data_IF_857885587252
#
_entry.id   IF_857885587252
#
_cell.length_a   1.000
_cell.length_b   1.000
_cell.length_c   1.000
_cell.angle_alpha   90.00
_cell.angle_beta   90.00
_cell.angle_gamma   90.00
#
_symmetry.space_group_name_H-M   'P 1'
#
loop_
_entity.id
_entity.type
_entity.pdbx_description
1 polymer ?
#
# COMPACT_ATOMS: atom_id res chain seq x y z
N UNK A 1 3.30 -8.37 1.62
CA UNK A 1 3.18 -7.56 0.10
C UNK A 1 4.55 -7.51 0.27
N UNK A 2 5.34 -7.60 -0.91
CA UNK A 2 6.96 -7.10 -0.74
C UNK A 2 6.82 -6.23 -2.29
N UNK A 3 7.20 -5.06 -1.96
CA UNK A 3 7.48 -4.35 -3.30
C UNK A 3 9.47 -4.92 -3.78
N UNK A 4 9.49 -5.63 -4.70
CA UNK A 4 10.36 -6.46 -4.92
C UNK A 4 11.32 -5.42 -6.39
N UNK A 5 12.61 -5.19 -6.14
CA UNK A 5 13.03 -4.50 -7.28
C UNK A 5 13.52 -5.39 -8.54
N UNK A 6 12.11 -4.39 -9.90
CA UNK A 6 11.88 -5.28 -10.92
C UNK A 6 12.81 -6.03 -11.78
N UNK A 7 14.30 -5.91 -11.48
CA UNK A 7 14.44 -5.77 -12.92
C UNK A 7 14.91 -7.19 -13.33
N UNK A 8 14.41 -8.23 -12.13
CA UNK A 8 14.81 -9.60 -12.14
C UNK A 8 13.47 -10.11 -12.56
N UNK A 9 12.23 -9.05 -12.42
CA UNK A 9 10.66 -9.77 -12.93
C UNK A 9 10.93 -10.05 -14.07
N UNK A 10 11.02 -8.47 -14.79
CA UNK A 10 10.59 -8.22 -16.30
C UNK A 10 12.11 -9.25 -17.21
N UNK A 11 12.79 -9.36 -16.77
CA UNK A 11 14.11 -9.86 -16.87
C UNK A 11 13.40 -11.28 -17.37
N UNK A 12 13.05 -11.76 -16.63
CA UNK A 12 12.56 -13.70 -16.44
C UNK A 12 11.12 -13.59 -17.42
N UNK A 13 10.45 -12.76 -17.66
CA UNK A 13 9.16 -12.68 -18.51
C UNK A 13 9.44 -12.28 -19.92
N UNK A 14 10.71 -11.49 -20.29
CA UNK A 14 10.96 -11.44 -21.86
C UNK A 14 11.31 -13.23 -22.27
N UNK A 15 11.78 -13.84 -21.62
CA UNK A 15 12.49 -15.30 -21.70
C UNK A 15 11.83 -16.19 -21.65
N UNK A 16 10.19 -15.90 -21.48
CA UNK A 16 9.02 -16.41 -21.49
C UNK A 16 7.98 -15.93 -23.07
N UNK A 17 8.73 -15.01 -23.84
CA UNK A 17 7.98 -14.74 -24.44
C UNK A 17 6.61 -14.25 -24.40
N UNK A 18 6.39 -13.65 -23.14
CA UNK A 18 4.96 -12.91 -23.07
C UNK A 18 4.76 -11.59 -22.50
N UNK A 19 6.19 -10.67 -23.54
CA UNK A 19 6.09 -9.80 -23.81
C UNK A 19 6.12 -9.41 -25.22
N UNK A 20 5.01 -9.40 -26.07
CA UNK A 20 4.98 -8.73 -27.42
C UNK A 20 5.36 -7.46 -27.30
N UNK A 21 5.96 -6.57 -28.18
CA UNK A 21 5.57 -5.10 -28.61
C UNK A 21 4.57 -4.57 -28.79
N UNK A 22 3.69 -4.27 -28.14
CA UNK A 22 2.69 -3.27 -28.52
C UNK A 22 2.43 -2.38 -27.27
N UNK A 23 2.50 -0.67 -27.80
CA UNK A 23 2.68 0.46 -26.87
C UNK A 23 1.30 0.72 -26.56
N UNK A 24 1.11 0.69 -24.84
CA UNK A 24 -0.12 1.24 -24.31
C UNK A 24 -1.10 0.27 -24.27
N UNK A 25 -1.26 -1.28 -24.58
CA UNK A 25 -2.22 -2.32 -23.96
C UNK A 25 -2.43 -3.04 -22.85
N UNK A 26 -3.22 -3.48 -21.78
CA UNK A 26 -3.85 -4.78 -20.93
C UNK A 26 -3.05 -5.77 -21.69
N UNK A 27 -2.19 -5.97 -21.07
CA UNK A 27 -2.01 -8.13 -21.59
C UNK A 27 -2.86 -8.70 -21.05
N UNK A 28 -3.82 -9.30 -21.60
CA UNK A 28 -4.48 -9.85 -21.23
C UNK A 28 -3.75 -11.26 -20.54
N UNK A 29 -3.38 -12.42 -19.45
CA UNK A 29 -2.90 -13.62 -19.36
C UNK A 29 -4.25 -14.08 -18.71
N UNK A 30 -4.79 -15.25 -19.74
CA UNK A 30 -5.78 -16.48 -19.39
C UNK A 30 -6.76 -16.25 -20.16
N UNK A 31 -6.90 -17.40 -21.22
CA UNK A 31 -7.97 -17.57 -21.93
C UNK A 31 -9.37 -18.17 -21.44
N UNK A 32 -9.44 -18.64 -19.97
CA UNK A 32 -10.10 -19.21 -19.43
C UNK A 32 -10.65 -18.56 -18.22
N UNK A 33 -12.04 -17.40 -18.33
CA UNK A 33 -12.21 -17.17 -17.44
C UNK A 33 -13.49 -17.97 -16.73
N UNK A 34 -13.92 -19.20 -16.42
CA UNK A 34 -14.60 -19.95 -16.16
C UNK A 34 -14.45 -19.99 -14.73
N UNK A 35 -13.49 -19.52 -14.04
CA UNK A 35 -12.87 -20.04 -12.70
C UNK A 35 -12.53 -18.87 -12.05
N UNK A 36 -12.07 -17.36 -12.14
CA UNK A 36 -11.47 -16.08 -11.60
C UNK A 36 -11.11 -16.85 -10.01
N UNK A 37 -11.39 -17.52 -9.34
CA UNK A 37 -11.44 -17.86 -7.50
C UNK A 37 -11.15 -19.51 -7.31
N UNK A 38 -11.25 -19.88 -8.26
CA UNK A 38 -10.94 -21.22 -8.61
C UNK A 38 -9.18 -21.80 -9.49
N UNK A 39 -8.74 -20.66 -10.13
CA UNK A 39 -8.10 -20.59 -11.19
C UNK A 39 -7.47 -19.15 -11.48
N UNK A 40 -6.73 -18.34 -10.59
CA UNK A 40 -6.44 -16.80 -10.60
C UNK A 40 -6.13 -16.71 -11.87
N UNK A 41 -6.72 -15.89 -12.84
CA UNK A 41 -6.17 -15.04 -14.25
C UNK A 41 -5.64 -13.85 -13.47
N UNK A 42 -4.41 -14.10 -13.91
CA UNK A 42 -3.32 -13.15 -13.90
C UNK A 42 -3.45 -12.10 -14.85
N UNK A 43 -3.88 -11.15 -13.84
CA UNK A 43 -3.89 -9.24 -14.83
C UNK A 43 -2.85 -9.02 -14.40
N UNK A 44 -1.89 -8.81 -15.84
CA UNK A 44 -0.69 -7.90 -15.64
C UNK A 44 -0.69 -6.71 -16.43
N UNK A 45 -0.56 -5.63 -15.90
CA UNK A 45 -0.58 -4.30 -15.98
C UNK A 45 0.45 -3.45 -16.29
N UNK A 46 0.98 -2.82 -17.55
CA UNK A 46 2.49 -2.71 -17.11
C UNK A 46 2.20 -1.42 -17.97
N UNK A 47 2.37 -0.03 -17.25
CA UNK A 47 3.07 1.21 -17.48
C UNK A 47 4.98 0.84 -17.35
N UNK A 48 5.47 1.87 -18.73
CA UNK A 48 7.42 1.72 -18.55
C UNK A 48 7.65 1.75 -16.73
N UNK A 49 8.38 1.11 -15.88
CA UNK A 49 7.85 1.15 -15.03
C UNK A 49 8.85 0.54 -14.19
N UNK A 50 9.45 0.88 -12.71
CA UNK A 50 10.36 0.23 -12.23
C UNK A 50 9.93 -0.55 -10.41
N UNK A 51 8.60 -0.29 -10.04
CA UNK A 51 8.21 -0.70 -9.10
C UNK A 51 6.75 -1.78 -9.27
N UNK A 52 6.48 -2.70 -8.23
CA UNK A 52 5.92 -3.78 -8.82
C UNK A 52 4.93 -3.84 -7.55
N UNK A 53 3.82 -3.66 -8.03
CA UNK A 53 2.60 -3.91 -7.27
C UNK A 53 1.76 -5.28 -7.60
N UNK A 54 1.60 -5.85 -6.80
CA UNK A 54 0.78 -7.21 -6.60
C UNK A 54 -0.54 -7.58 -5.62
N UNK A 55 -1.33 -7.92 -6.25
CA UNK A 55 -2.83 -8.13 -5.85
C UNK A 55 -2.79 -9.75 -5.32
N UNK A 56 -2.68 -10.42 -4.15
CA UNK A 56 -2.60 -11.44 -3.64
C UNK A 56 -4.08 -11.87 -3.16
N UNK A 57 -4.57 -13.07 -3.15
CA UNK A 57 -5.97 -13.64 -2.71
C UNK A 57 -5.59 -14.69 -1.97
N UNK A 58 -5.96 -15.31 -0.70
CA UNK A 58 -5.98 -16.30 0.16
C UNK A 58 -7.27 -17.17 -0.35
N UNK A 59 -6.97 -18.42 -0.79
CA UNK A 59 -7.49 -19.45 -0.97
C UNK A 59 -7.32 -20.70 -0.33
N UNK A 60 -7.65 -21.56 0.48
CA UNK A 60 -7.16 -22.65 1.15
C UNK A 60 -6.45 -22.21 2.26
N UNK A 61 -5.86 -20.76 2.68
CA UNK A 61 -4.81 -20.99 2.96
C UNK A 61 -3.77 -20.47 2.50
N UNK A 62 -3.48 -20.93 1.37
CA UNK A 62 -2.48 -20.23 0.50
C UNK A 62 -2.51 -18.98 -0.64
N UNK A 63 -1.58 -18.15 -0.66
CA UNK A 63 -1.81 -17.09 -1.24
C UNK A 63 -1.25 -17.49 -3.33
N UNK A 64 -2.70 -16.80 -3.80
CA UNK A 64 -2.37 -16.75 -4.95
C UNK A 64 -2.56 -14.77 -5.40
N UNK A 65 -1.49 -14.90 -7.07
CA UNK A 65 -1.42 -13.72 -7.33
C UNK A 65 -2.60 -13.63 -8.36
N UNK A 66 -3.70 -12.18 -7.66
CA UNK A 66 -4.92 -12.26 -8.59
C UNK A 66 -4.02 -10.72 -9.76
N UNK A 67 -3.61 -10.16 -9.43
CA UNK A 67 -3.21 -9.01 -10.33
C UNK A 67 -1.31 -8.77 -9.88
N UNK A 68 -0.70 -8.28 -10.73
CA UNK A 68 0.58 -7.79 -10.71
C UNK A 68 0.17 -6.20 -11.42
N UNK A 69 0.90 -5.19 -11.36
CA UNK A 69 0.71 -4.02 -11.90
C UNK A 69 2.21 -3.27 -12.06
N UNK A 70 3.18 -3.03 -13.03
CA UNK A 70 3.77 -2.29 -12.94
C UNK A 70 3.53 -1.16 -12.92
N UNK A 71 4.61 -0.09 -12.14
CA UNK A 71 3.88 1.48 -12.52
C UNK A 71 5.16 2.31 -12.23
N UNK A 72 5.00 3.46 -12.66
CA UNK A 72 6.45 4.54 -12.53
C UNK A 72 5.80 5.29 -10.90
N UNK A 73 4.92 5.29 -10.25
CA UNK A 73 4.57 5.90 -9.03
C UNK A 73 3.18 5.34 -8.16
N UNK A 74 3.17 5.66 -6.96
CA UNK A 74 2.05 5.27 -6.02
C UNK A 74 1.08 6.66 -5.86
N UNK A 75 0.74 6.96 -7.22
CA UNK A 75 -0.56 8.13 -6.86
C UNK A 75 -1.52 7.21 -7.07
N UNK A 76 -2.46 8.50 -6.32
CA UNK A 76 -4.43 8.07 -6.91
C UNK A 76 -4.52 7.90 -8.35
N UNK A 77 -4.51 8.32 -8.93
CA UNK A 77 -4.26 8.27 -10.55
C UNK A 77 -4.08 6.64 -10.83
N UNK A 78 -2.87 6.22 -10.63
CA UNK A 78 -2.16 4.89 -10.71
C UNK A 78 -3.57 3.96 -10.09
N UNK A 79 -3.69 3.80 -8.83
CA UNK A 79 -4.47 3.06 -8.51
C UNK A 79 -5.62 2.58 -8.50
N UNK A 80 -6.25 3.94 -9.24
CA UNK A 80 -7.34 4.48 -9.56
C UNK A 80 -7.71 3.16 -11.25
N UNK A 81 -6.49 3.32 -12.02
CA UNK A 81 -6.20 2.86 -13.44
C UNK A 81 -6.04 0.81 -13.10
N UNK A 82 -5.17 0.66 -11.84
CA UNK A 82 -5.00 -0.67 -11.41
C UNK A 82 -6.69 -1.15 -10.96
N UNK A 83 -6.97 -0.91 -10.32
CA UNK A 83 -8.57 -1.19 -9.86
C UNK A 83 -9.43 -1.24 -10.30
N UNK A 84 -9.90 -0.10 -11.76
CA UNK A 84 -10.62 0.33 -13.34
C UNK A 84 -10.30 -1.35 -13.67
N UNK A 85 -8.99 -1.73 -13.84
CA UNK A 85 -8.75 -3.06 -14.51
C UNK A 85 -9.06 -3.89 -13.88
N UNK A 86 -8.90 -4.27 -12.62
CA UNK A 86 -9.34 -5.45 -12.14
C UNK A 86 -10.75 -5.51 -11.64
N UNK A 87 -11.97 -4.42 -11.65
CA UNK A 87 -13.01 -4.00 -11.87
C UNK A 87 -13.66 -4.66 -13.09
N UNK A 88 -13.10 -3.85 -14.37
CA UNK A 88 -13.78 -4.28 -15.57
C UNK A 88 -13.28 -6.19 -15.80
N UNK A 89 -11.73 -6.76 -15.48
CA UNK A 89 -12.21 -8.16 -15.41
C UNK A 89 -12.92 -9.17 -14.68
N UNK A 90 -13.07 -8.52 -13.36
CA UNK A 90 -14.25 -8.82 -12.67
C UNK A 90 -15.49 -9.01 -13.36
N UNK A 91 -15.96 -8.35 -13.93
CA UNK A 91 -17.20 -7.66 -14.61
C UNK A 91 -17.52 -8.72 -15.94
N UNK A 92 -16.83 -9.23 -16.07
CA UNK A 92 -16.34 -10.60 -17.22
C UNK A 92 -16.66 -11.72 -17.29
N UNK A 93 -17.44 -12.13 -15.66
CA UNK A 93 -17.51 -13.12 -15.24
C UNK A 93 -18.75 -13.17 -14.19
N UNK A 94 -20.14 -13.33 -14.43
CA UNK A 94 -21.15 -12.89 -13.72
C UNK A 94 -21.24 -13.70 -12.24
N UNK A 95 -21.05 -12.59 -11.60
CA UNK A 95 -20.98 -12.74 -10.03
C UNK A 95 -20.01 -12.50 -9.42
N UNK A 96 -18.91 -12.17 -10.42
CA UNK A 96 -17.49 -12.14 -9.47
C UNK A 96 -17.27 -10.53 -8.98
N UNK A 97 -17.46 -9.70 -9.58
CA UNK A 97 -17.69 -8.48 -8.71
C UNK A 97 -18.65 -8.37 -7.62
N UNK A 98 -19.49 -9.35 -7.01
CA UNK A 98 -19.99 -9.88 -6.58
C UNK A 98 -19.47 -10.23 -5.08
N UNK A 99 -18.40 -11.46 -5.64
CA UNK A 99 -17.70 -12.28 -5.15
C UNK A 99 -16.58 -11.21 -4.19
N UNK A 100 -16.11 -10.20 -5.25
CA UNK A 100 -15.21 -9.51 -5.01
C UNK A 100 -15.40 -8.54 -3.92
N UNK A 101 -16.59 -8.12 -4.12
CA UNK A 101 -17.49 -7.06 -2.79
C UNK A 101 -17.93 -7.77 -1.37
N UNK A 102 -17.71 -9.30 -1.06
CA UNK A 102 -17.88 -9.81 -0.32
C UNK A 102 -16.46 -10.15 0.51
N UNK A 103 -15.33 -10.33 0.06
CA UNK A 103 -14.45 -10.38 0.50
C UNK A 103 -13.68 -8.98 1.07
N UNK A 104 -12.72 -9.98 2.45
CA UNK A 104 -11.59 -8.35 3.35
C UNK A 104 -10.86 -8.30 2.54
N UNK A 105 -10.29 -6.76 1.81
CA UNK A 105 -9.29 -6.26 1.43
C UNK A 105 -8.40 -5.97 2.80
N UNK A 106 -6.63 -6.52 2.63
CA UNK A 106 -6.11 -6.00 3.21
C UNK A 106 -4.99 -5.01 2.73
N UNK A 107 -4.70 -3.97 2.41
CA UNK A 107 -3.58 -3.42 1.46
C UNK A 107 -2.71 -2.46 2.80
N UNK A 108 -1.71 -1.68 2.31
CA UNK A 108 -1.27 -1.18 2.36
C UNK A 108 -1.65 0.06 3.27
N UNK A 109 -1.42 0.56 4.52
CA UNK A 109 -2.43 1.82 4.95
C UNK A 109 -1.92 3.08 3.88
N UNK A 110 -1.80 3.64 3.28
CA UNK A 110 -1.81 4.87 2.58
C UNK A 110 -2.86 5.45 1.83
N UNK A 111 -3.91 5.88 2.42
CA UNK A 111 -4.48 6.50 2.05
C UNK A 111 -4.68 6.50 0.32
N UNK A 112 -3.97 6.90 -0.40
CA UNK A 112 -4.23 7.24 -1.75
C UNK A 112 -4.90 5.88 -2.14
N UNK A 113 -4.42 4.61 -1.81
CA UNK A 113 -4.78 3.04 -2.25
C UNK A 113 -5.83 2.62 -1.63
N UNK A 114 -6.18 2.79 -0.28
CA UNK A 114 -7.23 2.36 -0.04
C UNK A 114 -8.48 3.72 -0.31
N UNK A 115 -8.33 4.76 -0.48
CA UNK A 115 -9.52 5.76 -0.72
C UNK A 115 -10.22 5.16 -2.40
N UNK A 116 -8.93 4.46 -3.05
CA UNK A 116 -9.51 4.15 -4.75
C UNK A 116 -9.99 2.63 -5.34
N UNK A 117 -9.20 1.88 -3.88
CA UNK A 117 -9.95 0.85 -3.62
C UNK A 117 -11.63 0.86 -3.52
N UNK A 118 -11.55 1.15 -2.23
CA UNK A 118 -12.89 1.75 -1.60
C UNK A 118 -13.85 2.19 -2.89
N UNK A 119 -13.39 3.46 -3.49
CA UNK A 119 -14.27 4.02 -4.69
C UNK A 119 -14.77 3.18 -5.56
N UNK A 120 -13.27 2.61 -6.29
CA UNK A 120 -13.52 2.15 -7.41
C UNK A 120 -14.50 0.41 -7.40
N UNK A 121 -13.84 -0.10 -6.56
CA UNK A 121 -14.58 -1.73 -6.33
C UNK A 121 -16.12 -1.76 -5.15
N UNK A 122 -16.34 -0.22 -4.54
CA UNK A 122 -17.08 -0.28 -3.30
C UNK A 122 -17.28 -1.11 -2.46
N UNK A 123 -15.86 -1.47 -1.80
CA UNK A 123 -15.42 -2.83 -0.69
C UNK A 123 -14.90 -2.00 0.44
N UNK A 124 -15.06 -2.66 1.95
CA UNK A 124 -14.53 -2.69 2.60
C UNK A 124 -12.92 -2.57 2.52
N UNK A 125 -12.36 -1.55 3.26
CA UNK A 125 -10.32 -1.98 2.92
C UNK A 125 -10.18 -1.81 4.60
N UNK A 126 -9.24 -2.97 4.94
CA UNK A 126 -8.41 -2.67 6.17
C UNK A 126 -6.93 -2.45 5.71
N UNK A 127 -6.02 -2.24 6.54
CA UNK A 127 -5.11 -1.83 6.29
C UNK A 127 -4.09 -2.61 6.66
N UNK A 128 -2.77 -3.16 6.57
CA UNK A 128 -2.10 -3.82 6.83
C UNK A 128 -1.00 -3.68 8.30
N UNK A 129 -1.16 -4.02 8.94
CA UNK A 129 0.06 -3.62 10.27
C UNK A 129 1.66 -3.83 9.74
N UNK A 130 1.64 -5.06 9.49
CA UNK A 130 2.89 -4.82 9.04
C UNK A 130 3.53 -3.90 7.88
N UNK A 131 3.22 -3.47 7.23
CA UNK A 131 3.17 -2.38 6.21
C UNK A 131 3.70 -1.07 6.68
N UNK A 132 2.46 -0.77 7.50
CA UNK A 132 2.81 0.31 8.24
C UNK A 132 3.51 0.30 9.42
N UNK A 133 3.94 -0.43 9.92
CA UNK A 133 5.03 -0.61 10.79
C UNK A 133 6.40 -0.77 10.45
N UNK A 134 6.72 -0.92 9.22
CA UNK A 134 7.53 -1.46 8.85
C UNK A 134 7.94 0.23 8.02
N UNK A 135 7.33 0.76 7.36
CA UNK A 135 6.99 2.26 7.10
C UNK A 135 7.66 3.30 7.69
N UNK A 136 6.46 3.20 8.58
CA UNK A 136 7.05 3.91 10.03
C UNK A 136 8.65 4.06 10.30
N UNK A 137 8.95 2.34 11.03
CA UNK A 137 10.14 2.08 11.42
C UNK A 137 11.66 2.61 10.76
N UNK A 138 11.18 2.51 8.83
CA UNK A 138 12.11 3.02 7.95
C UNK A 138 12.20 4.34 8.17
N UNK A 139 11.25 5.28 8.09
CA UNK A 139 11.21 6.76 8.47
C UNK A 139 11.66 7.04 9.23
N UNK A 140 11.58 6.61 10.60
CA UNK A 140 12.21 6.74 11.67
C UNK A 140 13.60 6.52 11.49
N UNK A 141 14.14 5.73 11.40
CA UNK A 141 15.54 4.81 11.46
C UNK A 141 16.28 6.18 10.14
N UNK A 142 15.66 6.62 9.55
CA UNK A 142 16.16 7.89 8.62
C UNK A 142 16.24 9.05 9.05
N UNK A 143 15.12 9.66 10.20
CA UNK A 143 15.24 11.11 10.39
C UNK A 143 15.69 10.86 11.76
N UNK A 144 15.64 9.65 12.99
CA UNK A 144 16.79 10.06 14.24
C UNK A 144 17.70 9.02 13.77
N UNK A 145 17.99 9.14 13.20
CA UNK A 145 19.63 8.02 12.73
C UNK A 145 21.24 8.14 14.13
N UNK A 146 20.79 9.28 14.72
CA UNK A 146 21.35 9.30 15.44
C UNK A 146 21.37 9.29 17.50
N UNK A 147 19.67 9.25 16.90
CA UNK A 147 18.93 9.61 18.38
C UNK A 147 17.81 8.45 18.76
N UNK A 148 18.08 7.16 17.53
CA UNK A 148 17.18 6.05 17.45
C UNK A 148 17.57 4.92 19.24
N UNK A 149 18.74 5.62 20.06
CA UNK A 149 18.51 4.61 20.98
C UNK A 149 18.02 5.26 22.12
N UNK A 150 17.91 6.74 21.71
CA UNK A 150 16.67 7.46 22.80
C UNK A 150 15.66 7.27 23.07
N UNK A 151 14.82 6.48 24.52
CA UNK A 151 14.46 6.15 24.96
C UNK A 151 12.91 6.76 24.48
N UNK A 152 13.16 8.16 25.01
CA UNK A 152 11.73 9.14 25.00
C UNK A 152 11.62 9.00 22.91
N UNK A 153 12.44 8.86 22.02
CA UNK A 153 12.30 8.32 20.92
C UNK A 153 11.82 7.37 20.33
N UNK A 154 12.59 6.42 21.06
CA UNK A 154 11.65 4.61 20.61
C UNK A 154 10.37 4.40 21.56
N UNK A 155 9.24 5.17 22.48
CA UNK A 155 8.49 5.39 23.04
C UNK A 155 7.25 6.33 21.81
N UNK A 156 7.97 7.44 21.39
CA UNK A 156 7.23 8.04 20.78
C UNK A 156 6.64 7.14 19.32
N UNK A 157 8.18 6.92 19.10
CA UNK A 157 7.77 5.94 17.13
C UNK A 157 6.67 5.10 18.10
N UNK A 158 6.91 4.47 18.41
CA UNK A 158 6.00 3.33 19.15
C UNK A 158 4.44 3.57 19.39
N UNK A 159 4.26 5.09 19.84
CA UNK A 159 2.83 5.78 19.87
C UNK A 159 2.10 5.91 18.40
N UNK A 160 3.29 6.86 17.31
CA UNK A 160 2.76 7.11 16.58
C UNK A 160 2.80 5.56 15.47
N UNK A 161 3.03 4.61 15.77
CA UNK A 161 2.61 3.46 15.15
C UNK A 161 1.18 2.73 15.22
N UNK A 162 0.62 2.93 16.85
CA UNK A 162 -0.17 2.54 17.24
C UNK A 162 -1.47 3.20 16.82
N UNK A 163 -1.09 4.72 16.63
CA UNK A 163 -1.92 5.56 16.33
C UNK A 163 -2.89 5.62 14.76
N UNK A 164 -1.90 4.96 14.17
CA UNK A 164 -2.81 4.34 12.83
C UNK A 164 -3.72 3.34 12.59
N UNK A 165 -4.18 2.57 13.97
CA UNK A 165 -5.34 1.71 14.43
C UNK A 165 -6.03 2.48 15.56
N UNK A 166 -6.16 3.71 15.93
CA UNK A 166 -7.10 4.57 16.89
C UNK A 166 -7.97 5.26 15.85
N UNK A 167 -9.12 5.15 16.51
CA UNK A 167 -9.69 6.07 16.19
C UNK A 167 -9.76 7.70 16.17
N UNK A 168 -9.99 8.51 15.96
CA UNK A 168 -9.61 10.45 15.68
C UNK A 168 -9.46 10.58 17.58
N UNK A 169 -10.40 10.19 18.02
CA UNK A 169 -11.05 11.04 19.07
C UNK A 169 -9.99 10.45 19.94
N UNK A 170 -9.41 9.09 20.01
CA UNK A 170 -8.56 8.63 21.25
C UNK A 170 -7.31 8.83 20.63
N UNK A 171 -6.56 9.11 19.49
CA UNK A 171 -5.31 9.60 19.05
C UNK A 171 -5.32 11.05 19.71
N UNK A 172 -6.54 11.52 19.40
CA UNK A 172 -6.33 13.08 19.75
C UNK A 172 -6.17 12.72 21.72
N UNK A 173 -6.62 12.35 22.43
CA UNK A 173 -7.17 12.37 24.01
C UNK A 173 -5.14 11.66 24.34
N UNK A 174 -5.01 11.06 23.54
CA UNK A 174 -4.01 10.57 23.97
C UNK A 174 -2.20 10.92 23.57
N UNK A 175 -2.41 11.73 22.68
CA UNK A 175 -1.51 13.14 22.47
C UNK A 175 -0.83 12.49 21.27
N UNK A 176 -1.35 11.43 20.59
CA UNK A 176 0.12 10.33 19.54
C UNK A 176 1.03 11.11 19.05
N UNK A 177 0.27 12.86 18.33
CA UNK A 177 1.08 13.08 17.46
C UNK A 177 1.83 14.31 18.26
N UNK A 178 1.48 14.71 19.53
CA UNK A 178 2.20 15.67 20.40
C UNK A 178 3.81 15.40 20.54
N UNK A 179 4.63 16.11 19.75
CA UNK A 179 6.28 16.35 19.85
C UNK A 179 6.89 16.58 21.11
N UNK A 180 7.72 15.08 21.74
CA UNK A 180 7.80 15.07 23.33
C UNK A 180 8.98 16.11 23.03
N UNK A 181 9.16 17.35 22.44
CA UNK A 181 10.85 17.87 22.51
C UNK A 181 10.80 19.01 22.65
N UNK A 182 11.43 20.19 23.25
CA UNK A 182 10.57 21.35 23.69
C UNK A 182 11.97 22.12 22.48
N UNK A 183 11.42 23.39 21.98
CA UNK A 183 11.92 24.29 21.10
C UNK A 183 13.50 24.66 22.26
N UNK A 184 14.10 23.95 22.61
CA UNK A 184 15.91 24.89 23.57
C UNK A 184 16.95 24.38 22.28
N UNK A 185 18.05 25.13 22.69
CA UNK A 185 19.64 24.87 22.37
C UNK A 185 19.69 23.74 22.26
N UNK A 186 19.06 22.94 23.49
CA UNK A 186 19.89 21.25 23.54
C UNK A 186 18.77 20.54 22.83
N UNK A 187 17.35 20.83 22.00
CA UNK A 187 16.39 19.69 21.61
C UNK A 187 16.22 20.20 20.34
N UNK A 188 16.44 21.24 19.87
CA UNK A 188 16.02 22.04 18.43
C UNK A 188 16.25 21.18 17.39
N UNK A 189 17.23 20.09 17.16
CA UNK A 189 17.04 19.34 16.34
C UNK A 189 16.30 18.34 16.22
N UNK A 190 16.26 17.64 17.46
CA UNK A 190 15.37 16.61 18.07
C UNK A 190 13.51 17.14 17.70
N UNK A 191 13.66 18.54 17.74
CA UNK A 191 12.05 18.95 17.83
C UNK A 191 12.08 19.09 16.38
N UNK A 192 12.67 19.90 15.56
CA UNK A 192 12.51 20.00 13.95
C UNK A 192 12.51 18.55 13.82
N UNK A 193 13.11 17.36 13.84
CA UNK A 193 13.02 16.14 12.97
C UNK A 193 11.80 15.27 13.80
N UNK A 194 11.41 15.64 15.18
CA UNK A 194 10.50 14.99 15.67
C UNK A 194 9.03 16.02 14.32
N UNK A 195 8.99 17.39 14.24
CA UNK A 195 8.42 18.22 13.25
C UNK A 195 8.06 17.32 12.12
N UNK A 196 9.25 17.10 10.89
CA UNK A 196 9.26 16.32 9.61
C UNK A 196 8.41 15.00 10.17
N UNK A 197 8.67 14.32 11.09
CA UNK A 197 8.07 12.74 11.32
C UNK A 197 6.73 12.82 11.13
N UNK A 198 6.19 14.06 12.46
CA UNK A 198 4.80 13.82 12.46
C UNK A 198 3.71 14.38 11.20
N UNK A 199 4.72 15.23 10.60
CA UNK A 199 3.95 15.64 8.96
C UNK A 199 3.90 14.62 8.01
N UNK A 200 5.34 13.79 8.04
CA UNK A 200 5.07 12.46 7.38
C UNK A 200 3.87 11.66 7.45
N UNK A 201 3.85 11.56 8.58
CA UNK A 201 2.62 10.45 9.07
C UNK A 201 1.10 10.87 9.31
N UNK A 202 1.17 12.44 9.88
CA UNK A 202 -0.13 12.81 9.06
C UNK A 202 -0.72 13.08 7.68
N UNK A 203 0.44 13.51 6.75
CA UNK A 203 0.19 13.48 5.83
C UNK A 203 0.24 12.28 4.54
N UNK A 204 0.54 10.76 5.08
CA UNK A 204 0.56 9.67 4.42
C UNK A 204 -0.39 9.01 5.39
N UNK A 205 -0.62 8.70 5.99
CA UNK A 205 -1.09 7.99 6.84
C UNK A 205 -2.42 7.92 7.40
N UNK A 206 -2.73 9.03 7.30
CA UNK A 206 -4.03 9.82 8.78
C UNK A 206 -4.76 11.44 7.93
N UNK A 207 -4.80 11.31 6.49
CA UNK A 207 -5.35 12.73 5.90
C UNK A 207 -6.99 12.39 6.18
N UNK A 208 -7.63 11.71 6.66
CA UNK A 208 -8.99 11.58 6.61
C UNK A 208 -9.52 12.47 8.26
N UNK A 209 -8.29 13.09 8.97
CA UNK A 209 -8.19 13.36 10.30
C UNK A 209 -8.15 14.84 9.92
N UNK A 210 -8.90 15.17 8.90
CA UNK A 210 -9.12 16.90 8.79
C UNK A 210 -10.63 17.49 8.07
#
# INVERSE_FOLDING_TARGET
MACVDCKKFIANKRRLGLYGGEKEGVVKVSQDYSTFLTDPALIVHVCDADKLYTLLAIINDAPYPLLHAVTRCKKRATYQKIFTVLKNSANLVPGNLQKLRSIRFLIDFEEAVKCELESVLRVEVRGCLFHTSQAINRNAKKIFKHFLNERRVSQWVGRARAACFLPPHIIEALGCFEIPYAITPGEVTLHAAAARFTDYLRNTWLIRFR
#
